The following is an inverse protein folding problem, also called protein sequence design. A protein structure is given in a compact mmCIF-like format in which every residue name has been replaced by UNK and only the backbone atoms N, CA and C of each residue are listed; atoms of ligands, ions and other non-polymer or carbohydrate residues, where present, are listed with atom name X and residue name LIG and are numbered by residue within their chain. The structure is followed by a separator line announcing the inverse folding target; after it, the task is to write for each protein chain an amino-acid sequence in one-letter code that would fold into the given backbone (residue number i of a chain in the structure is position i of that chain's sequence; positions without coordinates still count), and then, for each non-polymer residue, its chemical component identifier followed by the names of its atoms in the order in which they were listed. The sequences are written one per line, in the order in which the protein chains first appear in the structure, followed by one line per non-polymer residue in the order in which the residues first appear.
data_IF_800951510990
#
_entry.id   IF_800951510990
#
_cell.length_a   1.000
_cell.length_b   1.000
_cell.length_c   1.000
_cell.angle_alpha   90.00
_cell.angle_beta   90.00
_cell.angle_gamma   90.00
#
_symmetry.space_group_name_H-M   'P 1'
#
loop_
_entity.id
_entity.type
_entity.pdbx_description
1 polymer ?
#
# COMPACT_ATOMS: atom_id res chain seq x y z
N UNK A 1 -0.80 18.40 -4.51
CA UNK A 1 -1.10 18.58 -5.58
C UNK A 1 -1.00 19.89 -6.39
N UNK A 2 -1.73 20.67 -5.64
CA UNK A 2 -2.66 21.77 -6.04
C UNK A 2 -1.11 22.69 -6.33
N UNK A 3 -0.45 23.08 -5.05
CA UNK A 3 0.93 23.59 -5.55
C UNK A 3 1.79 23.37 -6.71
N UNK A 4 1.77 22.02 -6.93
CA UNK A 4 2.69 21.26 -8.83
C UNK A 4 1.21 21.95 -10.09
N UNK A 5 0.41 21.75 -9.34
CA UNK A 5 -0.22 22.57 -10.89
C UNK A 5 -0.35 24.11 -11.20
N UNK A 6 0.30 25.15 -9.71
CA UNK A 6 0.18 26.50 -9.81
C UNK A 6 1.79 26.38 -10.88
N UNK A 7 2.50 25.30 -10.69
CA UNK A 7 3.71 25.14 -11.27
C UNK A 7 4.11 24.70 -12.83
N UNK A 8 3.01 24.14 -13.43
CA UNK A 8 2.45 23.58 -14.37
C UNK A 8 3.47 22.28 -14.55
N UNK A 9 3.81 21.86 -13.35
CA UNK A 9 4.48 20.46 -12.98
C UNK A 9 3.52 18.91 -12.88
N UNK A 10 4.01 18.21 -13.35
CA UNK A 10 3.31 16.81 -12.77
C UNK A 10 3.82 15.62 -12.08
N UNK A 11 4.05 15.73 -10.85
CA UNK A 11 4.79 14.72 -10.04
C UNK A 11 4.38 13.24 -10.21
N UNK A 12 5.17 12.40 -10.35
CA UNK A 12 4.62 10.35 -9.87
C UNK A 12 4.41 10.66 -8.67
N UNK A 13 3.06 10.19 -8.46
CA UNK A 13 2.22 9.74 -7.12
C UNK A 13 3.17 8.45 -6.37
N UNK A 14 3.56 7.89 -5.27
CA UNK A 14 3.96 6.65 -4.90
C UNK A 14 3.46 6.60 -3.90
N UNK A 15 1.97 5.38 -4.21
CA UNK A 15 1.22 4.93 -2.97
C UNK A 15 1.77 3.52 -2.35
N UNK A 16 2.04 4.31 -0.99
CA UNK A 16 2.69 2.91 -0.32
C UNK A 16 1.70 1.79 0.77
N UNK A 17 0.49 2.25 0.53
CA UNK A 17 -1.17 1.53 0.83
C UNK A 17 -1.64 0.19 0.38
N UNK A 18 -1.00 -0.66 1.13
CA UNK A 18 -2.17 -2.06 0.64
C UNK A 18 -3.24 -2.22 -0.01
N UNK A 19 -3.76 -2.40 -0.86
CA UNK A 19 -5.03 -2.34 -1.57
C UNK A 19 -5.20 -2.13 -3.15
N UNK A 20 -6.51 -3.29 -3.38
CA UNK A 20 -6.47 -3.57 -4.69
C UNK A 20 -7.39 -2.48 -5.76
N UNK A 21 -7.23 -1.86 -6.43
CA UNK A 21 -8.00 -0.95 -7.36
C UNK A 21 -7.41 0.33 -7.19
N UNK A 22 -7.09 0.88 -6.14
CA UNK A 22 -6.42 1.74 -5.39
C UNK A 22 -5.87 2.69 -7.34
N UNK A 23 -5.10 2.19 -8.04
CA UNK A 23 -5.09 2.97 -9.29
C UNK A 23 -6.14 2.96 -9.96
N UNK A 24 -7.10 2.40 -9.90
CA UNK A 24 -7.91 2.78 -11.28
C UNK A 24 -9.16 3.65 -10.17
N UNK A 25 -9.08 3.54 -8.52
CA UNK A 25 -9.80 4.73 -7.97
C UNK A 25 -9.28 6.01 -7.58
N UNK A 26 -7.69 6.12 -8.03
CA UNK A 26 -6.85 7.46 -7.86
C UNK A 26 -7.15 8.08 -9.56
N UNK A 27 -7.28 6.90 -10.84
CA UNK A 27 -7.46 7.26 -12.37
C UNK A 27 -8.95 7.93 -12.17
N UNK A 28 -10.08 7.17 -11.63
CA UNK A 28 -11.57 7.42 -11.44
C UNK A 28 -11.44 8.97 -11.05
N UNK A 29 -10.49 9.33 -9.72
CA UNK A 29 -10.69 10.90 -8.80
C UNK A 29 -10.00 11.57 -9.60
N UNK A 30 -8.83 11.32 -10.24
CA UNK A 30 -8.04 12.06 -11.18
C UNK A 30 -9.06 13.04 -12.83
N UNK A 31 -9.52 11.89 -13.05
CA UNK A 31 -9.86 12.14 -14.21
C UNK A 31 -11.77 12.32 -14.09
N UNK A 32 -12.13 12.11 -13.32
CA UNK A 32 -13.73 12.77 -12.67
C UNK A 32 -13.50 14.36 -12.52
N UNK A 33 -12.08 14.73 -12.78
CA UNK A 33 -12.02 15.95 -12.74
C UNK A 33 -11.82 17.18 -11.61
N UNK A 34 -11.94 16.49 -10.55
CA UNK A 34 -12.10 16.63 -9.04
C UNK A 34 -10.87 17.13 -8.41
N UNK A 35 -9.35 16.17 -8.91
CA UNK A 35 -7.78 16.91 -8.94
C UNK A 35 -7.83 17.29 -10.02
N UNK A 36 -7.40 18.82 -10.06
CA UNK A 36 -7.05 19.44 -11.57
C UNK A 36 -5.53 18.74 -11.96
N UNK A 37 -5.41 17.49 -12.42
CA UNK A 37 -4.00 17.56 -12.76
C UNK A 37 -3.32 17.30 -14.05
N UNK A 38 -2.21 17.92 -14.15
CA UNK A 38 -1.70 17.01 -15.79
C UNK A 38 -1.33 15.80 -15.58
N UNK A 39 -1.36 15.06 -16.70
CA UNK A 39 -1.13 13.97 -16.90
C UNK A 39 -0.30 13.01 -15.79
N UNK A 40 -0.56 12.59 -14.92
CA UNK A 40 0.07 12.81 -13.33
C UNK A 40 0.51 10.80 -13.33
N UNK A 41 1.48 10.62 -13.26
CA UNK A 41 1.75 9.04 -13.52
C UNK A 41 1.84 8.31 -12.24
N UNK A 42 0.68 7.36 -11.60
CA UNK A 42 0.70 6.43 -10.66
C UNK A 42 1.37 5.38 -10.61
N UNK A 43 1.97 5.13 -9.21
CA UNK A 43 3.00 4.17 -8.88
C UNK A 43 2.41 3.42 -7.78
N UNK A 44 2.32 2.43 -7.76
CA UNK A 44 1.78 1.66 -6.54
C UNK A 44 3.29 0.60 -6.80
N UNK A 45 3.49 0.57 -5.58
CA UNK A 45 4.54 0.19 -4.86
C UNK A 45 4.54 -1.83 -5.10
N UNK A 46 3.23 -1.98 -4.13
CA UNK A 46 3.62 -3.47 -4.64
C UNK A 46 3.50 -3.85 -5.78
N UNK A 47 2.67 -3.18 -7.12
CA UNK A 47 2.63 -3.34 -8.10
C UNK A 47 3.92 -3.22 -9.10
N UNK A 48 5.05 -2.59 -8.86
CA UNK A 48 6.13 -2.67 -8.95
C UNK A 48 6.89 -3.93 -8.57
N UNK A 49 6.69 -4.17 -7.38
CA UNK A 49 7.75 -5.27 -6.64
C UNK A 49 6.68 -6.43 -7.35
N UNK A 50 5.52 -6.78 -7.34
CA UNK A 50 4.76 -7.63 -8.37
C UNK A 50 6.01 -7.55 -10.17
N UNK A 51 5.63 -7.06 -10.22
CA UNK A 51 6.38 -6.51 -11.82
C UNK A 51 7.98 -7.21 -12.05
N UNK A 52 8.65 -7.33 -10.67
CA UNK A 52 10.09 -8.02 -11.12
C UNK A 52 9.79 -9.66 -12.14
N UNK A 53 10.92 -10.12 -12.18
CA UNK A 53 11.13 -10.98 -12.80
C UNK A 53 10.51 -11.11 -14.46
N UNK A 54 10.66 -12.13 -15.10
CA UNK A 54 10.37 -12.67 -16.25
C UNK A 54 8.44 -12.95 -16.80
N UNK A 55 8.27 -12.78 -17.70
CA UNK A 55 6.60 -12.82 -17.43
C UNK A 55 6.06 -14.26 -17.80
N UNK A 56 5.99 -14.79 -16.34
CA UNK A 56 5.00 -16.26 -16.62
C UNK A 56 3.75 -15.64 -16.87
N UNK A 57 3.46 -16.89 -18.14
CA UNK A 57 1.81 -16.78 -18.25
C UNK A 57 0.91 -17.63 -17.39
N UNK A 58 1.35 -17.31 -15.55
CA UNK A 58 0.35 -18.20 -14.64
C UNK A 58 -0.59 -16.56 -14.48
N UNK A 59 -1.56 -16.38 -16.10
CA UNK A 59 -2.55 -16.54 -15.44
C UNK A 59 -3.34 -17.27 -14.46
N UNK A 60 -4.08 -16.51 -13.79
CA UNK A 60 -5.81 -17.17 -12.65
C UNK A 60 -6.12 -18.30 -13.40
N UNK A 61 -5.44 -19.60 -13.56
CA UNK A 61 -5.83 -20.86 -13.15
C UNK A 61 -6.93 -21.23 -11.96
N UNK A 62 -8.13 -19.79 -12.18
CA UNK A 62 -9.06 -20.65 -11.13
C UNK A 62 -9.20 -22.09 -11.08
N UNK A 63 -8.72 -22.74 -10.53
CA UNK A 63 -8.79 -23.95 -10.60
C UNK A 63 -10.71 -24.27 -10.86
N UNK A 64 -11.06 -24.30 -11.87
CA UNK A 64 -12.57 -24.86 -12.29
C UNK A 64 -13.09 -25.53 -11.96
N UNK A 65 -12.23 -26.92 -11.60
CA UNK A 65 -12.09 -27.72 -11.07
C UNK A 65 -12.82 -27.65 -9.35
N UNK A 66 -12.08 -27.09 -8.58
CA UNK A 66 -12.75 -27.01 -7.10
C UNK A 66 -14.09 -25.99 -7.47
N UNK A 67 -14.64 -25.60 -8.45
CA UNK A 67 -16.02 -25.69 -8.18
C UNK A 67 -17.48 -25.62 -9.02
N UNK A 68 -16.58 -26.96 -9.31
CA UNK A 68 -17.30 -27.99 -10.12
C UNK A 68 -18.59 -28.89 -9.56
N UNK A 69 -18.14 -28.94 -8.33
CA UNK A 69 -19.21 -29.25 -7.39
C UNK A 69 -20.00 -28.22 -6.14
N UNK A 70 -19.53 -27.09 -6.38
CA UNK A 70 -20.29 -25.83 -5.81
C UNK A 70 -21.44 -25.63 -6.70
N UNK A 71 -22.72 -25.00 -5.98
CA UNK A 71 -23.82 -23.81 -6.66
C UNK A 71 -23.03 -22.84 -6.12
N UNK A 72 -23.16 -21.98 -7.86
CA UNK A 72 -23.27 -20.23 -7.93
C UNK A 72 -24.53 -19.86 -7.42
N UNK A 73 -24.40 -18.49 -6.48
CA UNK A 73 -25.09 -17.30 -6.44
C UNK A 73 -24.51 -16.16 -6.81
N UNK A 74 -25.29 -15.66 -7.56
CA UNK A 74 -25.02 -14.33 -8.17
C UNK A 74 -26.07 -13.40 -8.33
N UNK A 75 -25.90 -12.18 -6.91
CA UNK A 75 -26.71 -11.49 -7.08
C UNK A 75 -26.99 -10.60 -8.32
N UNK A 76 -27.96 -10.27 -8.63
CA UNK A 76 -28.35 -9.15 -10.28
C UNK A 76 -27.61 -7.86 -9.77
N UNK A 77 -26.90 -7.52 -10.90
CA UNK A 77 -26.33 -6.30 -10.77
C UNK A 77 -24.96 -6.58 -10.03
N UNK A 78 -24.70 -7.62 -9.28
CA UNK A 78 -23.28 -7.40 -8.17
C UNK A 78 -22.09 -8.24 -9.56
N UNK A 79 -20.90 -7.45 -9.22
CA UNK A 79 -19.55 -8.30 -9.92
C UNK A 79 -19.00 -9.31 -8.98
N UNK A 80 -19.77 -9.76 -7.97
CA UNK A 80 -19.55 -10.92 -7.25
C UNK A 80 -20.71 -12.44 -7.34
N UNK A 81 -20.06 -13.36 -7.24
CA UNK A 81 -20.08 -14.67 -7.40
C UNK A 81 -19.61 -15.38 -5.95
N UNK A 82 -20.79 -15.68 -5.52
CA UNK A 82 -20.77 -16.36 -4.24
C UNK A 82 -20.55 -18.18 -4.56
N UNK A 83 -20.19 -18.84 -4.66
CA UNK A 83 -20.01 -20.43 -4.46
C UNK A 83 -20.16 -21.63 -3.20
N UNK A 84 -21.40 -21.98 -3.11
CA UNK A 84 -21.99 -22.56 -2.31
C UNK A 84 -21.87 -24.22 -1.97
N UNK A 85 -21.79 -24.62 -0.67
CA UNK A 85 -21.42 -26.03 -0.74
C UNK A 85 -22.80 -26.41 -0.44
N UNK A 86 -22.84 -27.74 -0.30
CA UNK A 86 -24.27 -28.43 0.15
C UNK A 86 -25.02 -28.02 1.50
N UNK A 87 -24.47 -27.47 2.03
CA UNK A 87 -25.01 -27.22 3.04
C UNK A 87 -25.85 -25.29 3.16
N UNK A 88 -25.43 -25.14 1.79
CA UNK A 88 -25.32 -23.50 1.53
C UNK A 88 -24.71 -22.71 1.82
N UNK A 89 -23.50 -22.89 2.75
CA UNK A 89 -22.44 -22.08 3.23
C UNK A 89 -21.37 -21.59 2.13
N UNK A 90 -21.05 -20.16 2.03
CA UNK A 90 -20.16 -19.55 0.56
C UNK A 90 -19.02 -20.71 1.49
N UNK A 91 -18.39 -21.68 0.31
CA UNK A 91 -17.23 -22.16 0.35
C UNK A 91 -16.16 -21.01 -0.69
N UNK A 92 -16.34 -20.28 -1.53
CA UNK A 92 -15.37 -19.84 -2.16
C UNK A 92 -16.58 -18.28 -3.19
N UNK A 93 -15.85 -17.05 -2.77
CA UNK A 93 -16.40 -15.30 -3.33
C UNK A 93 -15.35 -15.27 -4.48
N UNK A 94 -15.90 -15.12 -5.55
CA UNK A 94 -14.94 -14.35 -6.31
C UNK A 94 -15.51 -12.99 -6.81
N UNK A 95 -14.99 -12.04 -7.04
CA UNK A 95 -14.53 -10.49 -7.27
C UNK A 95 -14.53 -10.14 -8.66
N UNK A 96 -15.04 -9.37 -8.99
CA UNK A 96 -14.53 -9.13 -10.75
C UNK A 96 -14.93 -7.47 -10.73
N UNK A 97 -14.23 -7.30 -11.90
CA UNK A 97 -13.75 -5.35 -11.99
C UNK A 97 -14.80 -5.12 -12.83
N UNK A 98 -14.87 -3.96 -12.88
CA UNK A 98 -16.24 -3.05 -14.26
C UNK A 98 -15.70 -3.80 -15.79
N UNK A 99 -14.47 -4.51 -15.76
CA UNK A 99 -14.69 -5.25 -16.92
C UNK A 99 -14.67 -6.95 -16.93
N UNK A 100 -15.26 -7.37 -15.86
CA UNK A 100 -15.48 -9.20 -15.62
C UNK A 100 -14.20 -9.42 -15.44
N UNK A 101 -13.05 -8.76 -15.30
CA UNK A 101 -11.79 -9.74 -14.75
C UNK A 101 -12.04 -10.13 -13.85
N UNK A 102 -11.35 -11.17 -12.99
CA UNK A 102 -11.25 -11.79 -11.55
C UNK A 102 -10.33 -11.01 -10.77
N UNK A 103 -10.71 -10.11 -9.80
CA UNK A 103 -9.88 -9.49 -8.90
C UNK A 103 -9.47 -9.75 -7.67
N UNK A 104 -10.18 -10.88 -6.99
CA UNK A 104 -10.31 -11.08 -5.55
C UNK A 104 -10.95 -12.49 -5.49
N UNK A 105 -10.21 -13.72 -5.11
CA UNK A 105 -10.70 -14.94 -5.00
C UNK A 105 -11.11 -15.60 -3.03
N UNK A 106 -11.75 -14.99 -2.79
CA UNK A 106 -11.98 -15.20 -1.39
C UNK A 106 -12.12 -16.87 -0.83
N UNK A 107 -11.43 -17.79 -0.06
CA UNK A 107 -12.13 -19.04 0.30
C UNK A 107 -12.41 -19.06 1.75
N UNK A 108 -12.99 -19.62 1.60
CA UNK A 108 -13.71 -20.44 3.28
C UNK A 108 -13.65 -21.33 3.54
N UNK A 109 -13.98 -21.68 5.01
CA UNK A 109 -14.10 -22.85 5.60
C UNK A 109 -14.99 -22.46 6.97
N UNK A 110 -15.97 -23.42 7.41
CA UNK A 110 -16.72 -23.19 8.26
C UNK A 110 -17.32 -22.04 8.57
N UNK A 111 -18.09 -21.45 7.27
CA UNK A 111 -18.07 -20.07 7.47
C UNK A 111 -17.30 -18.88 7.62
N UNK A 112 -16.09 -19.44 8.01
CA UNK A 112 -15.16 -18.08 8.05
C UNK A 112 -13.61 -17.92 7.01
N UNK A 113 -13.07 -16.78 6.58
CA UNK A 113 -11.83 -16.74 5.78
C UNK A 113 -11.26 -17.68 5.89
N UNK A 114 -10.19 -18.05 4.97
CA UNK A 114 -9.53 -18.44 5.51
C UNK A 114 -8.07 -18.44 4.25
N UNK A 115 -8.69 -18.05 3.36
CA UNK A 115 -7.77 -17.70 2.66
C UNK A 115 -7.84 -16.51 1.09
N UNK A 116 -7.63 -15.40 1.02
CA UNK A 116 -7.78 -14.93 -0.21
C UNK A 116 -6.69 -14.57 -1.08
N UNK A 117 -7.01 -14.54 -2.09
CA UNK A 117 -6.15 -14.75 -3.19
C UNK A 117 -6.27 -13.40 -4.02
N UNK A 118 -5.64 -12.50 -4.36
CA UNK A 118 -5.85 -11.39 -5.22
C UNK A 118 -4.57 -10.84 -6.64
N UNK A 119 -5.60 -10.49 -7.63
CA UNK A 119 -5.11 -10.58 -9.01
C UNK A 119 -4.83 -9.20 -9.44
N UNK A 120 -4.00 -8.91 -10.59
CA UNK A 120 -3.21 -8.19 -11.24
C UNK A 120 -4.47 -7.99 -12.21
N UNK A 121 -4.10 -6.46 -12.69
CA UNK A 121 -5.16 -6.16 -14.42
C UNK A 121 -5.17 -6.97 -15.40
N UNK A 122 -3.89 -8.46 -15.60
CA UNK A 122 -4.00 -9.19 -16.36
C UNK A 122 -4.50 -10.41 -15.89
N UNK A 123 -4.85 -10.53 -14.68
CA UNK A 123 -5.77 -11.63 -13.77
C UNK A 123 -4.50 -12.82 -13.50
N UNK A 124 -2.91 -12.33 -13.03
CA UNK A 124 -1.90 -12.82 -12.53
C UNK A 124 -1.90 -12.96 -11.05
N UNK A 125 -1.77 -13.71 -10.44
CA UNK A 125 -1.69 -14.11 -8.57
C UNK A 125 -0.75 -12.94 -8.55
N UNK A 126 -1.29 -11.93 -7.77
CA UNK A 126 -0.34 -11.09 -7.23
C UNK A 126 0.08 -11.27 -5.80
N UNK A 127 -1.07 -11.69 -5.17
CA UNK A 127 -1.10 -11.74 -3.44
C UNK A 127 -1.70 -12.67 -2.95
N UNK A 128 -1.31 -13.68 -1.72
CA UNK A 128 -2.31 -14.41 -1.35
C UNK A 128 -1.93 -13.94 0.22
N UNK A 129 -3.12 -13.89 1.01
CA UNK A 129 -3.64 -13.89 2.63
C UNK A 129 -3.77 -14.70 2.44
N UNK A 130 -3.39 -15.58 3.63
CA UNK A 130 -4.01 -16.73 4.95
C UNK A 130 -4.36 -16.13 6.14
N UNK A 131 -5.47 -16.89 6.85
CA UNK A 131 -6.10 -16.05 7.91
C UNK A 131 -6.12 -17.15 8.92
N UNK A 132 -5.31 -17.15 9.99
CA UNK A 132 -5.53 -18.23 10.34
C UNK A 132 -6.22 -17.98 12.28
N UNK A 133 -6.87 -18.57 12.82
CA UNK A 133 -7.16 -18.13 14.58
C UNK A 133 -6.21 -18.80 15.01
N UNK A 134 -5.45 -17.93 15.81
CA UNK A 134 -4.46 -17.90 16.57
C UNK A 134 -5.05 -17.74 18.51
N UNK A 135 -4.60 -18.35 19.69
CA UNK A 135 -4.72 -18.13 20.87
C UNK A 135 -3.94 -16.67 20.99
N UNK A 136 -4.27 -15.87 21.91
CA UNK A 136 -3.81 -14.79 21.72
C UNK A 136 -2.96 -15.09 22.83
N UNK A 137 -1.52 -15.15 22.74
CA UNK A 137 -0.52 -15.87 23.36
C UNK A 137 0.14 -14.10 24.39
N UNK A 138 -0.36 -13.02 24.17
CA UNK A 138 0.13 -11.78 25.32
C UNK A 138 -0.98 -11.80 26.01
N UNK A 139 -2.31 -12.45 26.31
CA UNK A 139 -3.07 -12.13 27.75
C UNK A 139 -2.76 -13.85 28.11
N UNK A 140 -2.03 -13.84 28.96
CA UNK A 140 -2.45 -15.31 29.52
C UNK A 140 -3.24 -14.74 31.07
N UNK A 141 -4.20 -14.50 31.56
CA UNK A 141 -4.89 -14.31 32.51
C UNK A 141 -6.08 -15.72 32.74
N UNK A 142 -5.48 -16.24 33.78
CA UNK A 142 -6.05 -17.69 33.85
C UNK A 142 -7.41 -18.04 34.22
N UNK A 143 -7.98 -16.91 34.30
CA UNK A 143 -9.66 -16.62 34.40
C UNK A 143 -10.71 -16.27 33.11
N UNK A 144 -10.08 -16.20 31.96
CA UNK A 144 -11.25 -15.72 30.72
C UNK A 144 -10.90 -16.90 29.77
N UNK A 145 -12.06 -17.26 29.14
CA UNK A 145 -12.09 -18.24 28.59
C UNK A 145 -11.09 -17.63 26.59
N UNK A 146 -10.38 -17.84 26.68
CA UNK A 146 -9.18 -17.83 25.32
C UNK A 146 -9.61 -16.60 24.22
N UNK A 147 -9.23 -15.70 24.42
CA UNK A 147 -9.40 -14.62 23.30
C UNK A 147 -8.78 -15.67 21.79
N UNK A 148 -9.49 -16.08 21.10
CA UNK A 148 -9.02 -15.86 19.68
C UNK A 148 -8.33 -14.31 19.19
N UNK A 149 -7.23 -14.11 18.47
CA UNK A 149 -6.48 -13.23 17.62
C UNK A 149 -6.60 -14.12 15.97
N UNK A 150 -6.95 -13.12 15.01
CA UNK A 150 -6.80 -13.23 13.88
C UNK A 150 -5.61 -13.17 13.07
N UNK A 151 -5.02 -14.03 13.11
CA UNK A 151 -3.35 -13.96 12.72
C UNK A 151 -3.11 -14.05 11.22
N UNK A 152 -2.94 -13.23 10.21
CA UNK A 152 -2.83 -12.79 8.72
C UNK A 152 -1.66 -12.87 8.04
N UNK A 153 -1.21 -13.78 7.52
CA UNK A 153 0.04 -13.93 6.95
C UNK A 153 -0.14 -13.43 5.01
N UNK A 154 0.86 -12.84 5.09
CA UNK A 154 0.60 -12.40 3.40
C UNK A 154 1.82 -12.53 2.80
N UNK A 155 1.83 -13.05 1.48
CA UNK A 155 2.64 -13.34 0.51
C UNK A 155 2.95 -12.39 -0.80
N UNK A 156 3.32 -11.19 -0.97
CA UNK A 156 3.16 -10.53 -2.57
C UNK A 156 4.14 -11.81 -3.30
N UNK A 157 3.79 -11.58 -4.53
CA UNK A 157 4.80 -12.63 -5.58
C UNK A 157 4.68 -11.92 -6.96
N UNK A 158 5.75 -12.28 -7.76
CA UNK A 158 6.95 -11.66 -8.84
C UNK A 158 5.12 -12.45 -10.16
N UNK A 159 6.14 -11.81 -11.05
CA UNK A 159 4.81 -12.24 -12.33
C UNK A 159 5.77 -13.77 -12.82
N UNK A 160 6.60 -14.07 -12.08
CA UNK A 160 6.34 -15.84 -12.17
C UNK A 160 5.72 -16.97 -11.20
N UNK A 161 5.40 -15.60 -10.06
CA UNK A 161 4.53 -16.53 -9.26
C UNK A 161 5.64 -16.64 -7.75
N UNK A 162 7.08 -16.23 -7.98
CA UNK A 162 8.11 -16.23 -6.94
C UNK A 162 7.85 -15.64 -5.91
N UNK A 163 7.42 -16.12 -4.04
CA UNK A 163 7.70 -14.89 -3.51
C UNK A 163 8.34 -13.90 -3.40
N UNK A 164 8.14 -12.64 -3.24
CA UNK A 164 9.19 -11.22 -2.91
C UNK A 164 9.08 -10.65 -1.45
N UNK A 165 8.00 -10.31 -1.50
CA UNK A 165 7.70 -10.01 0.34
C UNK A 165 7.01 -11.67 1.14
N UNK A 166 7.56 -12.01 2.07
CA UNK A 166 6.34 -12.61 3.09
C UNK A 166 6.34 -11.77 4.57
N UNK A 167 4.87 -11.86 4.43
CA UNK A 167 4.62 -11.21 6.29
C UNK A 167 4.22 -11.89 7.17
N UNK A 168 5.07 -12.14 8.00
CA UNK A 168 4.95 -13.14 8.66
C UNK A 168 3.87 -12.38 10.46
N UNK A 169 2.78 -13.22 10.64
CA UNK A 169 2.27 -12.57 11.65
C UNK A 169 2.39 -12.72 13.30
N UNK A 170 3.01 -13.77 13.28
CA UNK A 170 4.05 -14.03 14.55
C UNK A 170 4.68 -12.78 15.01
N UNK A 171 5.50 -12.37 14.05
CA UNK A 171 6.74 -11.70 14.35
C UNK A 171 6.59 -10.16 14.10
N UNK A 172 5.24 -9.70 13.40
CA UNK A 172 4.47 -8.55 12.77
C UNK A 172 6.05 -8.23 11.35
N UNK A 173 6.76 -9.50 11.00
CA UNK A 173 8.13 -9.16 10.08
C UNK A 173 7.57 -9.21 8.52
N UNK A 174 8.04 -8.22 7.83
CA UNK A 174 7.94 -8.21 6.54
C UNK A 174 9.52 -9.00 5.92
N UNK A 175 9.62 -10.20 5.37
CA UNK A 175 10.52 -10.79 5.17
C UNK A 175 10.70 -10.44 3.32
N UNK A 176 11.78 -10.07 2.72
CA UNK A 176 11.89 -9.72 1.66
C UNK A 176 12.71 -10.63 0.56
N UNK A 177 12.27 -11.42 0.21
CA UNK A 177 12.92 -12.40 -0.84
C UNK A 177 14.00 -12.14 -2.08
N UNK A 178 14.74 -13.29 -2.25
CA UNK A 178 15.70 -13.09 -3.62
C UNK A 178 14.84 -13.69 -4.24
N UNK A 179 15.66 -13.71 -5.56
CA UNK A 179 14.98 -14.48 -6.57
C UNK A 179 15.13 -16.17 -6.32
N UNK A 180 16.31 -16.36 -5.80
CA UNK A 180 15.85 -17.70 -5.07
C UNK A 180 15.15 -18.36 -4.37
N UNK A 181 14.39 -17.29 -3.78
CA UNK A 181 13.14 -17.46 -2.89
C UNK A 181 13.63 -17.60 -1.23
N UNK A 182 14.82 -16.94 -1.40
CA UNK A 182 15.79 -16.90 -0.16
C UNK A 182 15.33 -15.86 0.70
N UNK A 183 15.29 -15.57 2.14
CA UNK A 183 15.58 -14.10 2.99
C UNK A 183 16.32 -13.33 2.85
N UNK A 184 16.60 -11.79 2.21
CA UNK A 184 17.80 -11.29 1.83
C UNK A 184 17.78 -10.07 3.50
N UNK A 185 16.02 -10.05 3.74
CA UNK A 185 16.16 -8.63 4.51
C UNK A 185 15.09 -9.05 5.43
N UNK A 186 15.04 -8.65 6.49
CA UNK A 186 13.53 -8.78 7.64
C UNK A 186 13.51 -7.41 7.89
N UNK A 187 11.88 -6.67 7.96
CA UNK A 187 11.80 -6.04 8.52
C UNK A 187 10.95 -5.40 9.29
N UNK A 188 10.34 -4.61 9.88
CA UNK A 188 9.37 -4.69 11.17
C UNK A 188 7.90 -4.31 10.59
N UNK A 189 7.61 -3.24 9.89
CA UNK A 189 6.54 -2.50 9.39
C UNK A 189 6.62 -2.37 8.15
N UNK A 190 5.62 -1.85 7.21
CA UNK A 190 5.48 -1.52 5.66
C UNK A 190 6.16 -0.40 5.53
N UNK A 191 6.37 0.77 6.47
CA UNK A 191 7.69 1.98 6.32
C UNK A 191 9.16 1.62 6.16
N UNK A 192 9.25 0.67 6.64
CA UNK A 192 10.91 0.05 7.09
C UNK A 192 10.94 -0.59 5.48
N UNK A 193 10.19 -1.80 4.79
CA UNK A 193 10.01 -1.86 3.71
C UNK A 193 10.05 -1.30 1.94
N UNK A 194 9.37 0.31 2.55
CA UNK A 194 9.23 1.37 1.50
C UNK A 194 10.29 2.11 1.60
N UNK A 195 11.26 2.42 3.14
CA UNK A 195 12.60 2.86 3.30
C UNK A 195 13.66 2.40 2.72
N UNK A 196 13.75 0.67 2.52
CA UNK A 196 14.36 -0.34 1.96
C UNK A 196 14.02 -0.10 0.41
N UNK A 197 13.36 0.01 -0.23
CA UNK A 197 12.91 0.57 -1.70
C UNK A 197 13.32 1.46 -1.73
N UNK A 198 13.45 2.35 -1.70
CA UNK A 198 13.55 3.73 -1.67
C UNK A 198 14.95 3.98 -1.84
N UNK A 199 16.06 3.12 -0.95
CA UNK A 199 17.32 3.25 -1.18
C UNK A 199 17.34 2.49 -2.14
N UNK A 200 17.04 1.17 -2.60
CA UNK A 200 17.77 0.54 -3.29
C UNK A 200 17.11 1.36 -4.86
N UNK A 201 15.73 1.97 -5.30
CA UNK A 201 15.44 2.51 -6.07
C UNK A 201 15.48 3.89 -6.49
N UNK A 202 15.63 4.74 -5.56
CA UNK A 202 15.30 6.25 -5.53
C UNK A 202 16.81 6.90 -5.31
N UNK A 203 17.25 6.92 -4.50
CA UNK A 203 18.51 7.35 -3.67
C UNK A 203 19.54 7.98 -5.09
N UNK A 204 19.79 7.03 -5.87
CA UNK A 204 20.42 7.22 -6.98
C UNK A 204 19.74 8.22 -7.83
N UNK A 205 18.98 8.55 -7.91
CA UNK A 205 18.32 9.84 -8.75
C UNK A 205 17.98 11.03 -8.20
N UNK A 206 18.30 12.39 -9.15
CA UNK A 206 18.31 13.65 -8.82
C UNK A 206 16.54 13.94 -8.71
N UNK A 207 15.99 12.99 -8.56
CA UNK A 207 15.12 13.20 -7.75
C UNK A 207 14.38 14.07 -6.73
N UNK A 208 13.12 14.85 -6.58
CA UNK A 208 12.82 14.95 -5.13
C UNK A 208 11.60 14.05 -5.02
N UNK A 209 11.41 13.78 -3.59
CA UNK A 209 10.15 13.21 -2.91
C UNK A 209 9.28 14.04 -2.30
N UNK A 210 8.58 14.35 -2.26
CA UNK A 210 7.50 15.15 -1.74
C UNK A 210 6.65 14.38 -0.80
N UNK A 211 6.91 14.18 0.71
CA UNK A 211 6.42 13.31 1.49
C UNK A 211 6.00 14.11 2.80
N UNK A 212 4.76 14.05 3.15
CA UNK A 212 3.78 14.35 4.55
C UNK A 212 4.85 14.21 6.12
N UNK A 213 5.51 15.09 6.13
CA UNK A 213 6.10 15.16 7.88
C UNK A 213 5.59 14.41 9.13
N UNK A 214 4.14 14.63 8.82
CA UNK A 214 3.58 13.25 9.84
C UNK A 214 3.27 12.00 9.92
N UNK A 215 3.85 11.75 8.18
CA UNK A 215 3.81 10.21 8.08
C UNK A 215 5.11 9.72 8.78
N UNK A 216 4.79 8.04 9.20
CA UNK A 216 5.49 7.35 9.64
C UNK A 216 6.85 6.91 8.89
N UNK A 217 6.62 6.83 7.34
CA UNK A 217 7.64 6.96 6.46
C UNK A 217 8.61 7.77 6.37
N UNK A 218 7.76 9.45 6.83
CA UNK A 218 8.80 10.48 6.56
C UNK A 218 10.07 10.39 8.24
N UNK A 219 9.62 9.94 9.34
CA UNK A 219 9.57 9.71 10.80
C UNK A 219 10.83 8.85 10.67
N UNK A 220 10.80 7.44 9.40
CA UNK A 220 11.74 6.46 9.07
C UNK A 220 13.37 6.94 8.17
N UNK A 221 12.32 7.86 7.46
CA UNK A 221 12.93 8.64 6.19
C UNK A 221 14.94 9.62 6.61
N UNK A 222 14.19 9.97 7.65
CA UNK A 222 15.25 11.45 7.93
C UNK A 222 16.17 11.08 8.81
N UNK A 223 16.52 9.08 8.97
CA UNK A 223 17.07 8.40 9.89
C UNK A 223 18.33 7.99 8.44
N UNK A 224 17.93 8.36 7.39
CA UNK A 224 18.34 7.84 6.30
C UNK A 224 19.34 8.96 5.77
N UNK A 225 20.58 9.08 5.91
CA UNK A 225 21.50 10.60 5.55
C UNK A 225 21.36 10.35 4.24
N UNK A 226 21.87 9.55 3.15
CA UNK A 226 21.36 9.20 1.85
C UNK A 226 20.38 9.62 1.37
N UNK A 227 19.04 9.80 1.44
CA UNK A 227 18.18 10.36 1.65
C UNK A 227 17.77 11.73 1.69
N UNK A 228 17.95 12.14 2.34
CA UNK A 228 18.06 13.94 2.84
C UNK A 228 17.97 14.78 2.01
N UNK A 229 19.27 14.29 1.04
CA UNK A 229 19.08 15.08 -0.16
C UNK A 229 17.76 15.40 -1.67
N UNK A 230 17.47 14.46 -1.20
CA UNK A 230 15.68 13.94 -2.06
C UNK A 230 14.66 14.57 -0.86
N UNK A 231 14.70 14.58 0.29
CA UNK A 231 13.19 14.45 0.84
C UNK A 231 12.72 16.48 0.62
N UNK A 232 11.35 16.37 0.47
CA UNK A 232 10.68 17.78 0.46
C UNK A 232 9.66 17.57 0.80
N UNK A 233 9.45 17.56 2.59
CA UNK A 233 8.84 17.49 4.03
C UNK A 233 7.74 18.47 3.35
N UNK A 234 6.12 17.95 3.15
CA UNK A 234 5.01 18.73 3.56
C UNK A 234 4.33 19.08 4.41
N UNK A 235 4.24 20.06 5.29
CA UNK A 235 3.58 20.32 6.71
C UNK A 235 2.41 20.97 6.61
N UNK A 236 1.45 20.27 6.88
CA UNK A 236 0.29 20.81 6.67
C UNK A 236 -0.52 21.94 8.30
N UNK A 237 -0.05 20.95 9.42
CA UNK A 237 -0.38 21.23 10.47
C UNK A 237 0.84 21.90 11.22
N UNK A 238 0.65 22.16 12.61
CA UNK A 238 1.87 22.99 13.57
C UNK A 238 3.81 22.22 12.98
N UNK A 239 4.24 23.02 12.62
CA UNK A 239 5.73 22.20 12.43
C UNK A 239 6.81 22.08 13.84
N UNK A 240 6.99 20.37 13.33
CA UNK A 240 7.93 20.70 14.30
C UNK A 240 9.24 20.87 14.09
N UNK A 241 9.70 21.76 14.71
CA UNK A 241 11.06 23.05 14.12
C UNK A 241 12.14 22.17 14.34
N UNK A 242 12.01 21.06 15.14
CA UNK A 242 13.26 20.54 15.85
C UNK A 242 13.66 19.41 14.84
N UNK A 243 12.32 18.16 14.43
CA UNK A 243 12.42 17.36 13.61
C UNK A 243 13.25 17.90 12.38
N UNK A 244 12.31 19.16 11.72
CA UNK A 244 12.20 19.43 10.15
C UNK A 244 13.79 19.93 10.08
N UNK A 245 14.70 21.19 11.30
CA UNK A 245 15.92 21.11 11.24
C UNK A 245 16.73 20.15 11.16
N UNK A 246 16.84 18.86 11.41
CA UNK A 246 17.28 17.75 11.52
C UNK A 246 17.99 16.89 9.88
N UNK A 247 16.31 17.25 8.93
CA UNK A 247 16.44 16.72 7.34
C UNK A 247 17.17 18.08 6.73
N UNK A 248 18.49 17.93 6.59
CA UNK A 248 19.24 18.80 5.78
C UNK A 248 18.66 18.83 3.99
N UNK A 249 17.34 19.68 4.13
CA UNK A 249 16.17 19.26 2.74
C UNK A 249 16.56 20.72 2.26
N UNK A 250 16.73 20.43 0.86
CA UNK A 250 16.49 22.05 -0.15
C UNK A 250 15.35 22.60 -0.16
N UNK A 251 14.18 22.18 0.51
CA UNK A 251 13.27 23.18 0.59
C UNK A 251 11.89 22.12 1.54
N UNK A 252 11.12 23.06 1.88
CA UNK A 252 9.90 22.77 2.76
C UNK A 252 8.51 23.07 2.35
N UNK A 253 8.06 22.56 2.27
CA UNK A 253 6.31 22.87 2.01
C UNK A 253 5.93 22.98 3.09
N UNK A 254 5.61 24.28 3.39
CA UNK A 254 5.39 24.85 5.03
C UNK A 254 3.39 25.82 4.19
N UNK A 255 2.71 25.19 5.16
CA UNK A 255 1.13 25.47 5.20
C UNK A 255 1.42 27.55 5.50
N UNK A 256 0.54 28.16 4.90
CA UNK A 256 0.34 29.44 4.42
C UNK A 256 1.23 30.60 6.41
N UNK A 257 0.33 29.83 7.03
CA UNK A 257 -0.04 30.41 8.50
C UNK A 257 1.29 30.06 9.39
N UNK A 258 1.51 29.32 8.83
CA UNK A 258 3.08 28.77 9.53
C UNK A 258 4.10 29.26 9.01
N UNK A 259 4.46 30.30 8.22
CA UNK A 259 5.41 29.88 7.35
C UNK A 259 6.34 31.50 7.73
N UNK A 260 5.48 32.25 8.91
CA UNK A 260 6.49 33.02 9.69
C UNK A 260 7.02 32.86 10.87
N UNK A 261 6.44 31.62 11.69
CA UNK A 261 7.12 31.17 12.50
C UNK A 261 8.84 31.45 13.23
N UNK A 262 9.51 31.46 14.22
CA UNK A 262 10.77 32.06 13.92
C UNK A 262 11.63 30.54 14.20
N UNK A 263 11.20 29.68 13.90
CA UNK A 263 12.13 28.00 14.08
C UNK A 263 11.77 27.87 12.36
N UNK A 264 11.00 28.05 11.84
CA UNK A 264 10.32 27.78 10.18
C UNK A 264 11.47 28.85 9.29
N UNK A 265 11.45 30.05 10.08
CA UNK A 265 12.43 31.06 9.25
C UNK A 265 14.26 30.30 9.61
N UNK A 266 14.28 29.89 10.24
CA UNK A 266 15.73 29.36 10.62
C UNK A 266 15.41 27.94 9.96
N UNK A 267 15.06 27.36 8.89
CA UNK A 267 15.60 26.10 8.25
C UNK A 267 16.26 26.31 7.30
N UNK A 268 17.53 25.57 6.88
CA UNK A 268 18.37 25.96 6.46
C UNK A 268 18.16 25.68 4.84
N UNK A 269 16.87 25.65 4.39
CA UNK A 269 16.41 25.03 3.13
C UNK A 269 15.20 26.16 2.45
N UNK A 270 14.40 26.55 1.60
CA UNK A 270 13.85 27.31 0.70
C UNK A 270 12.61 26.68 1.69
N UNK A 271 12.22 27.63 2.29
CA UNK A 271 10.56 27.76 2.75
C UNK A 271 9.39 27.75 1.46
N UNK A 272 8.60 27.36 1.15
CA UNK A 272 8.06 27.20 0.29
C UNK A 272 6.29 27.30 0.44
N UNK A 273 5.56 28.67 0.82
CA UNK A 273 4.30 28.42 1.47
C UNK A 273 3.02 27.80 0.83
N UNK A 274 1.92 26.72 1.13
CA UNK A 274 1.41 26.08 0.59
C UNK A 274 -0.38 26.75 1.31
N UNK A 275 -1.09 26.09 0.87
CA UNK A 275 -2.10 26.48 1.07
C UNK A 275 -2.94 25.60 2.35
N UNK A 276 -3.29 25.94 3.36
CA UNK A 276 -4.04 24.74 4.36
C UNK A 276 -4.87 23.29 3.46
N UNK A 277 -4.69 22.28 4.08
CA UNK A 277 -5.68 21.26 3.38
C UNK A 277 -6.81 21.48 3.85
N UNK A 278 -7.20 22.38 5.18
CA UNK A 278 -8.52 22.48 5.76
C UNK A 278 -9.06 23.41 4.90
N UNK A 279 -8.74 24.04 4.10
CA UNK A 279 -9.40 24.99 2.87
C UNK A 279 -9.62 24.08 2.02
N UNK A 280 -9.83 22.72 1.90
CA UNK A 280 -10.14 22.24 0.45
C UNK A 280 -11.36 21.10 1.22
N UNK A 281 -11.62 21.10 2.21
CA UNK A 281 -12.92 20.64 3.01
C UNK A 281 -13.76 20.84 3.01
N UNK A 282 -15.21 20.55 2.36
CA UNK A 282 -16.42 20.86 2.11
C UNK A 282 -16.44 21.41 3.73
N UNK A 283 -17.40 22.57 4.26
CA UNK A 283 -17.69 22.41 5.83
C UNK A 283 -18.80 21.87 5.57
#
# INVERSE_FOLDING_TARGET
MNYFKNKESAPAIIDCGFGFGKVSRFMRYRDKEKLFLPPTSYHNFYTFLHHRGSVGHATATFGSEFTKELTPKQTLGSHVTRYVDQDGQTAIKVERDDQERVQVVSYFRDGKLRREDSYDHQGRLMMTERFAEMPNIHRQNTTDPFFVTTSVQRMLVDMSGRPVIVALPTFNQFWVESESGEPIKALDDEAELMVWWLLQNFQHTNRKLYIDADSDLFAQLIDEPAMHPHLVPIVYDKPDTALLANVKSPAYLISQQFVDEPGVKRLAGDVLPILSWHEYMPH
#
